data_IF_736939898792
#
_entry.id   IF_736939898792
#
_cell.length_a   1.000
_cell.length_b   1.000
_cell.length_c   1.000
_cell.angle_alpha   90.00
_cell.angle_beta   90.00
_cell.angle_gamma   90.00
#
_symmetry.space_group_name_H-M   'P 1'
#
loop_
_entity.id
_entity.type
_entity.pdbx_description
1 polymer ?
#
# COMPACT_ATOMS: atom_id res chain seq x y z
N UNK A 1 -6.56 -5.18 -27.86
CA UNK A 1 -6.61 -6.71 -28.02
C UNK A 1 -5.52 -7.31 -27.36
N UNK A 2 -4.33 -7.13 -27.23
CA UNK A 2 -3.04 -7.92 -26.76
C UNK A 2 -3.55 -8.12 -25.04
N UNK A 3 -3.53 -6.28 -24.50
CA UNK A 3 -3.91 -6.48 -22.76
C UNK A 3 -5.34 -7.28 -22.17
N UNK A 4 -6.48 -7.21 -23.41
CA UNK A 4 -7.82 -7.82 -23.08
C UNK A 4 -7.41 -9.01 -22.69
N UNK A 5 -6.77 -9.87 -23.65
CA UNK A 5 -6.58 -11.08 -23.87
C UNK A 5 -5.56 -11.75 -22.46
N UNK A 6 -4.46 -11.01 -22.47
CA UNK A 6 -3.68 -11.26 -21.08
C UNK A 6 -4.68 -11.27 -19.84
N UNK A 7 -5.30 -10.20 -19.63
CA UNK A 7 -6.72 -10.69 -18.37
C UNK A 7 -7.29 -11.61 -18.75
N UNK A 8 -8.03 -11.91 -19.69
CA UNK A 8 -8.77 -13.46 -19.62
C UNK A 8 -8.07 -14.42 -19.84
N UNK A 9 -6.89 -14.77 -20.00
CA UNK A 9 -6.08 -15.57 -19.71
C UNK A 9 -5.43 -15.77 -18.76
N UNK A 10 -5.11 -14.63 -17.43
CA UNK A 10 -4.66 -14.63 -16.39
C UNK A 10 -6.37 -14.96 -15.32
N UNK A 11 -7.17 -14.48 -15.48
CA UNK A 11 -8.71 -15.35 -15.24
C UNK A 11 -8.84 -16.58 -15.35
N UNK A 12 -8.94 -16.94 -16.49
CA UNK A 12 -9.01 -18.69 -16.32
C UNK A 12 -7.56 -18.96 -15.69
N UNK A 13 -6.48 -18.77 -15.76
CA UNK A 13 -5.04 -19.57 -14.97
C UNK A 13 -5.42 -18.98 -13.32
N UNK A 14 -6.29 -18.21 -13.01
CA UNK A 14 -6.52 -17.83 -11.74
C UNK A 14 -8.09 -18.91 -11.25
N UNK A 15 -8.82 -19.20 -12.13
CA UNK A 15 -9.98 -19.73 -11.46
C UNK A 15 -9.19 -21.73 -11.74
N UNK A 16 -8.19 -21.52 -12.71
CA UNK A 16 -7.62 -23.24 -12.75
C UNK A 16 -6.98 -23.29 -11.25
N UNK A 17 -5.82 -22.44 -10.98
CA UNK A 17 -4.72 -22.63 -10.35
C UNK A 17 -5.39 -22.95 -9.34
N UNK A 18 -6.37 -21.61 -8.43
CA UNK A 18 -6.99 -21.78 -7.22
C UNK A 18 -7.89 -22.69 -6.76
N UNK A 19 -8.61 -23.51 -7.91
CA UNK A 19 -9.72 -24.68 -8.08
C UNK A 19 -8.90 -26.03 -7.50
N UNK A 20 -7.62 -25.87 -8.42
CA UNK A 20 -6.53 -27.35 -7.93
C UNK A 20 -6.35 -27.05 -6.92
N UNK A 21 -5.76 -25.88 -6.75
CA UNK A 21 -4.87 -26.18 -5.00
C UNK A 21 -6.07 -26.35 -4.10
N UNK A 22 -7.18 -26.04 -4.17
CA UNK A 22 -8.22 -26.15 -3.03
C UNK A 22 -8.30 -27.33 -2.85
N UNK A 23 -8.55 -28.31 -4.40
CA UNK A 23 -9.31 -29.47 -4.25
C UNK A 23 -8.25 -30.19 -4.08
N UNK A 24 -7.07 -30.52 -4.16
CA UNK A 24 -5.87 -30.94 -3.36
C UNK A 24 -5.43 -31.06 -2.22
N UNK A 25 -6.18 -30.62 -1.33
CA UNK A 25 -6.17 -30.09 0.37
C UNK A 25 -6.32 -31.68 0.68
N UNK A 26 -7.65 -32.10 0.26
CA UNK A 26 -8.94 -33.52 0.33
C UNK A 26 -9.35 -33.43 1.62
N UNK A 27 -9.50 -32.41 2.65
CA UNK A 27 -10.21 -31.95 3.44
C UNK A 27 -11.73 -31.92 2.95
N UNK A 28 -13.01 -32.85 4.31
CA UNK A 28 -14.01 -33.13 3.90
C UNK A 28 -15.13 -31.70 3.57
N UNK A 29 -14.37 -30.62 3.96
CA UNK A 29 -15.06 -29.39 4.48
C UNK A 29 -14.89 -28.49 3.00
N UNK A 30 -14.08 -28.42 2.05
CA UNK A 30 -13.86 -28.39 0.50
C UNK A 30 -14.10 -29.12 -0.70
N UNK A 31 -15.37 -28.52 -1.56
CA UNK A 31 -16.28 -29.63 -2.07
C UNK A 31 -15.62 -28.89 -3.67
N UNK A 32 -15.46 -29.36 -4.77
CA UNK A 32 -15.25 -29.16 -6.18
C UNK A 32 -16.02 -28.01 -6.59
N UNK A 33 -17.25 -27.63 -5.96
CA UNK A 33 -18.74 -26.65 -6.16
C UNK A 33 -18.49 -25.80 -5.49
N UNK A 34 -17.92 -25.39 -4.39
CA UNK A 34 -17.38 -24.57 -3.53
C UNK A 34 -15.64 -24.05 -4.11
N UNK A 35 -15.29 -24.92 -3.88
CA UNK A 35 -14.09 -24.30 -4.94
C UNK A 35 -13.65 -23.48 -6.43
N UNK A 36 -14.66 -23.97 -7.08
CA UNK A 36 -14.58 -23.48 -8.57
C UNK A 36 -15.58 -22.36 -8.10
N UNK A 37 -16.77 -22.11 -6.75
CA UNK A 37 -17.58 -20.83 -6.81
C UNK A 37 -16.16 -19.50 -6.49
N UNK A 38 -15.78 -20.09 -5.16
CA UNK A 38 -14.62 -19.32 -4.88
C UNK A 38 -13.77 -18.68 -5.50
N UNK A 39 -13.33 -19.79 -6.71
CA UNK A 39 -12.30 -19.39 -7.60
C UNK A 39 -12.66 -18.27 -8.52
N UNK A 40 -14.00 -18.92 -9.11
CA UNK A 40 -14.94 -17.75 -9.56
C UNK A 40 -15.37 -16.46 -9.21
N UNK A 41 -15.60 -16.50 -8.25
CA UNK A 41 -15.86 -15.32 -7.42
C UNK A 41 -14.20 -14.57 -7.18
N UNK A 42 -13.15 -14.58 -7.55
CA UNK A 42 -11.95 -14.32 -7.37
C UNK A 42 -11.27 -13.51 -8.73
N UNK A 43 -11.89 -14.29 -9.86
CA UNK A 43 -11.86 -14.09 -11.29
C UNK A 43 -12.17 -12.92 -11.49
N UNK A 44 -14.13 -13.24 -10.98
CA UNK A 44 -15.28 -12.03 -11.49
C UNK A 44 -14.68 -10.90 -11.27
N UNK A 45 -14.30 -10.85 -9.64
CA UNK A 45 -13.79 -9.67 -8.97
C UNK A 45 -12.21 -8.86 -9.93
N UNK A 46 -11.51 -9.75 -10.22
CA UNK A 46 -10.27 -9.48 -11.03
C UNK A 46 -10.87 -8.52 -12.39
N UNK A 47 -12.03 -9.48 -13.02
CA UNK A 47 -11.98 -8.95 -14.35
C UNK A 47 -13.09 -7.85 -14.27
N UNK A 48 -13.90 -7.14 -13.04
CA UNK A 48 -14.67 -5.91 -12.48
C UNK A 48 -13.55 -4.72 -12.43
N UNK A 49 -12.25 -5.10 -11.59
CA UNK A 49 -11.25 -4.44 -11.64
C UNK A 49 -10.84 -4.15 -12.96
N UNK A 50 -10.40 -5.08 -13.66
CA UNK A 50 -9.96 -4.43 -15.28
C UNK A 50 -10.96 -3.64 -16.07
N UNK A 51 -12.35 -3.89 -15.85
CA UNK A 51 -13.33 -3.70 -16.79
C UNK A 51 -13.04 -1.95 -15.81
N UNK A 52 -13.53 -1.69 -14.60
CA UNK A 52 -13.36 -0.34 -14.12
C UNK A 52 -12.14 0.24 -14.85
N UNK A 53 -10.47 -0.65 -14.32
CA UNK A 53 -9.29 0.46 -14.80
C UNK A 53 -9.35 0.92 -16.30
N UNK A 54 -9.80 -0.41 -17.38
CA UNK A 54 -10.34 0.48 -18.10
C UNK A 54 -11.17 1.49 -18.75
N UNK A 55 -11.97 1.46 -18.29
CA UNK A 55 -13.01 2.74 -18.20
C UNK A 55 -12.68 3.78 -17.67
N UNK A 56 -11.60 4.09 -16.89
CA UNK A 56 -10.48 4.88 -16.20
C UNK A 56 -9.83 5.22 -17.08
N UNK A 57 -9.09 4.54 -18.11
CA UNK A 57 -8.26 4.68 -19.34
C UNK A 57 -8.48 5.37 -20.27
N UNK A 58 -10.25 5.23 -20.63
CA UNK A 58 -10.81 5.89 -21.58
C UNK A 58 -10.90 7.49 -21.03
N UNK A 59 -11.22 7.59 -20.02
CA UNK A 59 -11.43 9.20 -19.66
C UNK A 59 -10.62 10.06 -19.02
N UNK A 60 -9.47 9.29 -18.53
CA UNK A 60 -8.55 10.35 -17.98
C UNK A 60 -6.77 10.57 -19.26
N UNK A 61 -6.41 11.46 -19.19
CA UNK A 61 -5.36 12.07 -20.16
C UNK A 61 -4.21 10.58 -19.91
N UNK A 62 -3.90 10.74 -18.45
CA UNK A 62 -2.47 10.21 -18.39
C UNK A 62 -3.07 8.98 -17.04
N UNK A 63 -1.81 7.85 -17.75
CA UNK A 63 -1.68 6.15 -16.83
C UNK A 63 -1.63 6.77 -15.48
N UNK A 64 -1.16 7.52 -15.68
CA UNK A 64 -0.93 8.05 -13.77
C UNK A 64 -2.39 8.11 -12.93
N UNK A 65 -3.07 9.17 -13.94
CA UNK A 65 -4.58 9.81 -13.41
C UNK A 65 -5.55 8.54 -13.61
N UNK A 66 -5.41 7.64 -14.34
CA UNK A 66 -6.26 6.66 -14.49
C UNK A 66 -6.15 5.76 -13.12
N UNK A 67 -4.64 5.62 -13.38
CA UNK A 67 -4.76 4.72 -12.07
C UNK A 67 -4.99 5.00 -10.77
N UNK A 68 -4.72 6.39 -9.81
CA UNK A 68 -5.25 7.11 -8.90
C UNK A 68 -6.38 7.23 -8.83
N UNK A 69 -7.21 7.37 -9.78
CA UNK A 69 -8.74 7.19 -9.63
C UNK A 69 -9.20 5.61 -9.52
N UNK A 70 -8.73 4.98 -10.42
CA UNK A 70 -9.18 3.23 -9.94
C UNK A 70 -9.10 3.47 -8.76
N UNK A 71 -7.60 3.41 -8.26
CA UNK A 71 -7.35 2.99 -6.35
C UNK A 71 -8.42 3.93 -5.77
N UNK A 72 -8.75 5.29 -5.83
CA UNK A 72 -9.27 5.89 -5.34
C UNK A 72 -10.86 5.54 -5.10
N UNK A 73 -11.43 4.52 -5.94
CA UNK A 73 -12.65 4.02 -6.35
C UNK A 73 -13.19 2.94 -5.46
N UNK A 74 -12.20 2.19 -5.44
CA UNK A 74 -11.48 0.54 -4.67
C UNK A 74 -11.85 1.28 -3.48
N UNK A 75 -10.77 2.45 -3.24
CA UNK A 75 -10.55 2.66 -1.84
C UNK A 75 -11.82 3.16 -1.14
N UNK A 76 -12.65 3.89 -1.92
CA UNK A 76 -13.95 4.00 -1.32
C UNK A 76 -14.87 2.97 -1.40
N UNK A 77 -15.28 2.23 -2.44
CA UNK A 77 -15.61 0.92 -1.88
C UNK A 77 -15.61 0.13 -0.60
N UNK A 78 -14.11 0.00 -0.39
CA UNK A 78 -13.93 -0.72 0.54
C UNK A 78 -13.97 -0.12 1.79
N UNK A 79 -13.70 1.29 2.42
CA UNK A 79 -14.02 1.91 3.16
C UNK A 79 -15.95 1.90 3.17
N UNK A 80 -16.64 2.74 2.84
CA UNK A 80 -17.78 2.10 2.66
C UNK A 80 -18.25 0.57 2.76
N UNK A 81 -17.57 -0.60 2.27
CA UNK A 81 -17.87 -2.25 3.06
C UNK A 81 -17.45 -1.88 4.06
N UNK A 82 -16.75 -1.99 5.08
CA UNK A 82 -16.24 -1.78 6.24
C UNK A 82 -17.20 -1.56 6.98
N UNK A 83 -17.79 0.02 6.88
CA UNK A 83 -18.98 0.48 7.48
C UNK A 83 -19.90 0.03 7.74
N UNK A 84 -20.62 -0.84 6.05
CA UNK A 84 -22.01 -1.29 6.32
C UNK A 84 -21.94 -2.68 6.78
N UNK A 85 -20.32 -3.02 6.59
CA UNK A 85 -20.22 -5.09 7.16
C UNK A 85 -20.34 -4.96 9.25
N UNK A 86 -20.12 -3.93 9.30
CA UNK A 86 -20.29 -3.59 10.83
C UNK A 86 -21.71 -3.29 11.27
N UNK A 87 -22.47 -2.20 10.45
CA UNK A 87 -23.91 -1.83 10.70
C UNK A 87 -25.02 -2.46 10.31
N UNK A 88 -24.95 -2.74 9.23
CA UNK A 88 -26.21 -3.39 8.18
C UNK A 88 -25.81 -4.19 6.97
N UNK A 89 -25.60 -5.73 7.27
CA UNK A 89 -25.53 -6.09 5.35
C UNK A 89 -26.01 -6.64 4.76
N UNK A 90 -27.17 -5.56 5.21
CA UNK A 90 -28.21 -5.75 3.94
C UNK A 90 -27.57 -4.32 2.67
N UNK A 91 -27.05 -3.68 3.50
CA UNK A 91 -26.51 -2.30 3.13
C UNK A 91 -25.20 -3.21 1.93
N UNK A 92 -24.77 -3.83 2.48
CA UNK A 92 -23.68 -4.65 1.65
C UNK A 92 -23.95 -5.16 0.21
N UNK A 93 -25.40 -4.98 0.57
CA UNK A 93 -25.49 -5.68 -0.95
C UNK A 93 -25.64 -5.04 -2.26
N UNK A 94 -25.55 -3.71 -1.94
CA UNK A 94 -25.42 -2.59 -2.71
C UNK A 94 -23.90 -2.29 -3.11
N UNK A 95 -22.58 -2.89 -2.23
CA UNK A 95 -21.01 -2.78 -2.90
C UNK A 95 -20.87 -3.89 -3.61
N UNK A 96 -20.33 -3.68 -4.45
CA UNK A 96 -19.75 -5.00 -5.65
C UNK A 96 -18.32 -5.62 -5.25
N UNK A 97 -18.06 -4.87 -4.28
CA UNK A 97 -17.06 -5.78 -3.44
C UNK A 97 -17.64 -6.87 -2.60
N UNK A 98 -19.09 -6.76 -1.72
CA UNK A 98 -19.08 -7.00 -1.11
C UNK A 98 -19.96 -9.10 -1.58
N UNK A 99 -19.91 -8.36 -2.84
CA UNK A 99 -20.40 -9.56 -3.58
C UNK A 99 -20.11 -10.94 -3.84
N UNK A 100 -18.55 -10.62 -3.49
CA UNK A 100 -17.06 -11.94 -3.55
C UNK A 100 -17.27 -12.81 -2.75
N UNK A 101 -17.97 -11.96 -0.98
CA UNK A 101 -18.15 -12.92 0.23
C UNK A 101 -19.77 -13.27 0.24
N UNK A 102 -20.58 -12.06 0.09
CA UNK A 102 -22.07 -12.29 0.41
C UNK A 102 -22.53 -13.79 -0.37
N UNK A 103 -21.72 -14.18 -1.84
CA UNK A 103 -21.68 -16.07 -2.17
C UNK A 103 -21.78 -16.65 -1.31
N UNK A 104 -21.19 -16.81 0.04
CA UNK A 104 -20.82 -17.86 1.04
C UNK A 104 -20.67 -19.05 0.12
N UNK A 105 -18.94 -18.80 0.03
CA UNK A 105 -18.05 -20.23 -0.71
C UNK A 105 -18.28 -21.38 0.31
N UNK A 106 -18.20 -22.24 -0.14
CA UNK A 106 -17.92 -23.62 0.01
C UNK A 106 -19.63 -24.22 1.48
N UNK A 107 -20.60 -22.98 1.40
CA UNK A 107 -21.48 -23.15 2.48
C UNK A 107 -23.13 -23.33 1.23
N UNK A 108 -22.99 -21.52 0.64
CA UNK A 108 -24.22 -21.34 0.19
C UNK A 108 -24.17 -21.34 -1.42
N UNK A 109 -23.13 -21.23 -1.95
CA UNK A 109 -22.57 -20.75 -3.29
C UNK A 109 -23.82 -20.11 -3.50
N UNK A 110 -24.24 -18.91 -3.37
CA UNK A 110 -24.91 -17.84 -4.40
C UNK A 110 -25.12 -17.40 -5.46
N UNK A 111 -25.06 -18.40 -6.42
CA UNK A 111 -24.54 -17.77 -7.98
C UNK A 111 -25.42 -16.40 -8.33
N UNK A 112 -26.31 -15.96 -8.13
CA UNK A 112 -26.70 -14.66 -7.91
C UNK A 112 -25.95 -13.87 -8.27
N UNK A 113 -24.87 -13.25 -6.62
CA UNK A 113 -23.69 -12.45 -6.62
C UNK A 113 -22.83 -12.94 -7.45
N UNK A 114 -22.31 -14.21 -8.18
CA UNK A 114 -21.37 -14.07 -8.90
C UNK A 114 -21.86 -13.83 -10.66
N UNK A 115 -23.64 -14.28 -10.88
CA UNK A 115 -23.78 -13.35 -12.29
C UNK A 115 -24.05 -12.06 -11.98
N UNK A 116 -24.27 -11.66 -10.86
CA UNK A 116 -24.20 -9.88 -10.63
C UNK A 116 -23.12 -9.38 -10.92
N UNK A 117 -21.90 -9.99 -10.22
CA UNK A 117 -20.22 -9.84 -10.89
C UNK A 117 -20.44 -9.46 -12.14
N UNK A 118 -20.40 -10.34 -12.93
CA UNK A 118 -20.06 -10.89 -14.30
C UNK A 118 -20.80 -9.86 -15.12
N UNK A 119 -22.34 -9.50 -14.96
CA UNK A 119 -23.08 -8.51 -15.51
C UNK A 119 -22.45 -7.18 -15.61
N UNK A 120 -22.05 -6.62 -13.86
CA UNK A 120 -21.86 -5.50 -13.82
C UNK A 120 -20.38 -5.24 -14.45
N UNK A 121 -19.60 -6.32 -14.46
CA UNK A 121 -18.45 -6.60 -15.30
C UNK A 121 -18.43 -6.05 -17.03
N UNK A 122 -19.64 -6.68 -17.54
CA UNK A 122 -20.24 -6.04 -18.83
C UNK A 122 -20.53 -5.08 -19.17
N UNK A 123 -21.25 -4.61 -18.45
CA UNK A 123 -21.56 -3.27 -18.33
C UNK A 123 -20.73 -2.29 -18.22
N UNK A 124 -20.14 -2.32 -17.55
CA UNK A 124 -18.39 -1.21 -17.27
C UNK A 124 -17.88 -1.27 -18.23
N UNK A 125 -17.44 -2.56 -18.82
CA UNK A 125 -16.52 -3.23 -19.82
C UNK A 125 -17.07 -2.58 -21.21
N UNK A 126 -18.78 -2.45 -21.69
CA UNK A 126 -19.21 -2.22 -22.71
C UNK A 126 -19.08 -0.41 -23.00
N UNK A 127 -19.39 0.18 -21.79
CA UNK A 127 -19.09 1.82 -21.59
C UNK A 127 -17.84 2.19 -21.86
N UNK A 128 -16.93 1.07 -21.22
CA UNK A 128 -15.49 1.94 -21.74
C UNK A 128 -15.33 1.59 -23.22
N UNK A 129 -15.88 0.33 -24.58
CA UNK A 129 -15.60 0.11 -25.56
C UNK A 129 -16.15 1.95 -26.28
N UNK A 130 -17.37 1.70 -26.01
CA UNK A 130 -18.31 3.12 -26.29
C UNK A 130 -17.37 4.28 -26.55
N UNK A 131 -16.71 4.47 -25.37
CA UNK A 131 -15.65 5.60 -24.88
C UNK A 131 -14.64 5.38 -25.94
N UNK A 132 -14.02 4.30 -26.36
CA UNK A 132 -13.20 4.20 -27.02
C UNK A 132 -12.87 4.46 -28.19
N UNK A 133 -14.33 3.95 -28.82
CA UNK A 133 -14.66 3.76 -30.31
C UNK A 133 -15.20 5.76 -30.65
N UNK A 134 -15.43 6.68 -29.47
CA UNK A 134 -15.50 8.23 -29.57
C UNK A 134 -14.21 8.97 -29.53
N UNK A 135 -13.12 8.39 -29.08
CA UNK A 135 -11.69 8.73 -28.39
C UNK A 135 -10.90 8.63 -29.80
N UNK A 136 -10.38 9.85 -30.19
CA UNK A 136 -9.33 9.94 -30.92
C UNK A 136 -8.31 9.68 -30.07
N UNK A 137 -7.35 9.51 -30.67
CA UNK A 137 -5.81 8.82 -30.00
C UNK A 137 -4.91 10.23 -29.95
N UNK A 138 -4.39 9.98 -28.26
CA UNK A 138 -3.79 11.11 -27.85
C UNK A 138 -4.93 12.01 -26.91
N UNK A 139 -5.83 12.16 -27.46
CA UNK A 139 -7.12 12.81 -26.62
C UNK A 139 -8.03 12.35 -25.30
N UNK A 140 -8.37 12.96 -24.68
CA UNK A 140 -9.35 12.33 -23.30
C UNK A 140 -10.46 13.03 -23.29
N UNK A 141 -11.15 12.06 -22.67
CA UNK A 141 -13.06 11.98 -22.57
C UNK A 141 -12.95 13.49 -21.57
N UNK A 142 -11.95 13.67 -20.71
CA UNK A 142 -11.93 14.99 -19.62
C UNK A 142 -10.88 15.39 -20.17
N UNK A 143 -11.50 16.86 -20.92
CA UNK A 143 -10.19 17.94 -21.30
C UNK A 143 -9.28 18.58 -20.24
N UNK A 144 -7.97 18.13 -20.39
CA UNK A 144 -7.03 18.57 -19.22
C UNK A 144 -7.47 20.20 -18.99
N UNK A 145 -7.79 20.59 -17.49
CA UNK A 145 -7.86 21.65 -16.78
C UNK A 145 -6.94 22.74 -17.47
N UNK A 146 -6.75 23.76 -17.96
CA UNK A 146 -6.17 25.14 -18.27
C UNK A 146 -5.81 25.64 -17.17
N UNK A 147 -3.81 25.21 -17.29
CA UNK A 147 -3.12 25.50 -15.55
C UNK A 147 -3.46 27.20 -15.72
N UNK A 148 -2.77 27.70 -14.07
CA UNK A 148 -3.19 28.64 -13.40
C UNK A 148 -2.44 29.64 -14.65
N UNK A 149 -2.92 30.93 -14.93
CA UNK A 149 -2.16 32.24 -15.53
C UNK A 149 -0.68 32.59 -14.95
N UNK A 150 -0.93 32.63 -13.30
CA UNK A 150 -0.02 33.09 -12.57
C UNK A 150 1.09 31.81 -11.75
N UNK A 151 2.10 31.40 -12.04
CA UNK A 151 3.33 30.15 -11.46
C UNK A 151 3.21 30.65 -9.78
N UNK A 152 3.28 29.90 -9.14
CA UNK A 152 3.76 30.58 -7.80
C UNK A 152 5.02 30.92 -7.82
N UNK A 153 5.95 31.61 -7.06
CA UNK A 153 7.27 31.61 -7.03
C UNK A 153 7.95 30.29 -6.47
N UNK A 154 7.59 29.74 -5.66
CA UNK A 154 7.53 28.28 -4.91
C UNK A 154 8.25 27.09 -6.23
N UNK A 155 7.19 27.21 -7.29
CA UNK A 155 7.91 26.48 -8.69
C UNK A 155 9.12 26.54 -9.19
N UNK A 156 9.52 28.08 -8.62
CA UNK A 156 10.77 28.48 -9.55
C UNK A 156 11.96 28.09 -9.02
N UNK A 157 11.58 27.20 -7.92
CA UNK A 157 12.78 26.26 -6.52
C UNK A 157 12.44 24.82 -7.52
N UNK A 158 13.42 24.50 -7.31
CA UNK A 158 13.54 22.80 -7.51
C UNK A 158 13.01 21.81 -6.60
N UNK A 159 13.13 22.43 -5.15
CA UNK A 159 11.91 21.86 -4.17
C UNK A 159 11.05 21.97 -4.31
N UNK A 160 10.53 23.31 -4.66
CA UNK A 160 8.51 23.75 -4.69
C UNK A 160 8.14 22.76 -6.26
N UNK A 161 9.22 22.86 -7.21
CA UNK A 161 8.63 22.16 -8.21
C UNK A 161 8.82 20.65 -8.31
N UNK A 162 9.72 19.73 -7.51
CA UNK A 162 9.48 18.39 -6.98
C UNK A 162 8.54 18.35 -6.13
N UNK A 163 7.68 19.36 -5.70
CA UNK A 163 6.90 19.06 -4.87
C UNK A 163 5.79 19.16 -5.50
N UNK A 164 5.55 20.14 -6.28
CA UNK A 164 4.11 20.34 -7.19
C UNK A 164 3.81 18.90 -7.70
N UNK A 165 4.95 18.81 -8.35
CA UNK A 165 4.62 17.18 -8.83
C UNK A 165 4.49 15.39 -8.45
N UNK A 166 5.10 15.58 -6.67
CA UNK A 166 4.80 14.79 -6.02
C UNK A 166 3.23 15.06 -5.21
N UNK A 167 3.06 16.36 -4.99
CA UNK A 167 1.89 16.51 -4.24
C UNK A 167 0.63 15.63 -4.34
N UNK A 168 -0.02 14.99 -5.04
CA UNK A 168 -1.05 14.45 -5.51
C UNK A 168 -0.65 12.83 -4.82
N UNK A 169 0.20 12.63 -5.52
CA UNK A 169 1.05 11.13 -4.42
C UNK A 169 0.96 11.29 -3.26
N UNK A 170 1.81 12.18 -2.69
CA UNK A 170 1.88 12.37 -1.12
C UNK A 170 0.50 12.26 -0.78
N UNK A 171 -0.32 13.41 -1.03
CA UNK A 171 -1.25 13.57 -0.38
C UNK A 171 -2.29 12.27 -0.66
N UNK A 172 -2.43 12.09 -1.21
CA UNK A 172 -3.18 10.20 -1.62
C UNK A 172 -2.84 9.47 -0.79
N UNK A 173 -1.63 9.41 -0.44
CA UNK A 173 -0.53 8.14 0.33
C UNK A 173 -1.07 8.27 1.97
N UNK A 174 -0.62 9.81 1.99
CA UNK A 174 -0.78 10.44 3.27
C UNK A 174 -2.19 9.88 3.94
N UNK A 175 -3.42 10.30 3.42
CA UNK A 175 -4.47 9.61 3.38
C UNK A 175 -4.69 8.81 3.79
N UNK A 176 -4.33 7.34 2.54
CA UNK A 176 -4.71 6.29 2.61
C UNK A 176 -4.29 5.41 3.84
N UNK A 177 -2.69 5.89 4.57
CA UNK A 177 -1.86 5.78 5.34
C UNK A 177 -2.99 6.17 6.71
N UNK A 178 -3.03 7.24 7.19
CA UNK A 178 -4.07 7.69 7.87
C UNK A 178 -5.32 7.02 8.31
N UNK A 179 -6.00 6.65 6.92
CA UNK A 179 -7.73 5.50 6.74
C UNK A 179 -6.81 4.17 7.64
N UNK A 180 -6.24 3.66 7.05
CA UNK A 180 -5.51 2.23 6.99
C UNK A 180 -5.57 2.48 8.75
N UNK A 181 -4.72 3.38 9.67
CA UNK A 181 -4.48 3.19 10.69
C UNK A 181 -5.68 3.95 11.69
N UNK A 182 -6.77 4.65 11.09
CA UNK A 182 -7.84 4.90 11.25
C UNK A 182 -8.56 3.33 11.80
N UNK A 183 -8.84 2.55 10.71
CA UNK A 183 -9.36 1.24 10.80
C UNK A 183 -8.81 0.33 11.55
N UNK A 184 -7.69 0.28 11.36
CA UNK A 184 -7.07 -1.19 12.65
C UNK A 184 -6.90 -0.47 14.21
N UNK A 185 -7.28 0.73 14.27
CA UNK A 185 -7.25 1.49 15.27
C UNK A 185 -9.19 1.01 16.20
N UNK A 186 -10.15 1.23 15.20
CA UNK A 186 -11.29 0.80 15.70
C UNK A 186 -11.42 -0.54 16.28
N UNK A 187 -10.82 -1.55 15.87
CA UNK A 187 -10.51 -2.74 16.00
C UNK A 187 -10.60 -2.90 17.89
N UNK A 188 -10.06 -1.98 18.37
CA UNK A 188 -9.00 -1.94 20.11
C UNK A 188 -10.18 -2.32 21.00
N UNK A 189 -11.34 -1.90 21.23
CA UNK A 189 -12.66 -1.82 21.50
C UNK A 189 -13.06 -3.27 21.98
N UNK A 190 -13.08 -4.14 20.54
CA UNK A 190 -13.70 -5.56 20.12
C UNK A 190 -12.38 -6.75 20.03
N UNK A 191 -11.14 -6.20 20.49
CA UNK A 191 -9.75 -6.71 20.25
C UNK A 191 -9.92 -8.01 20.65
N UNK A 192 -10.32 -8.78 22.14
CA UNK A 192 -10.79 -10.00 22.72
C UNK A 192 -11.62 -11.08 21.96
N UNK A 193 -12.88 -9.91 21.42
CA UNK A 193 -13.53 -10.77 20.37
C UNK A 193 -13.10 -11.05 19.27
N UNK A 194 -12.26 -10.12 18.78
CA UNK A 194 -11.80 -10.43 17.67
C UNK A 194 -10.65 -11.58 17.65
N UNK A 195 -9.41 -11.78 18.55
CA UNK A 195 -8.65 -12.52 18.46
C UNK A 195 -9.16 -14.14 19.19
N UNK A 196 -10.18 -14.03 19.76
CA UNK A 196 -10.93 -15.31 19.96
C UNK A 196 -11.73 -16.03 19.12
N UNK A 197 -12.50 -15.24 17.97
CA UNK A 197 -12.94 -16.02 16.79
C UNK A 197 -12.23 -16.31 15.78
N UNK A 198 -10.87 -16.47 15.80
CA UNK A 198 -9.85 -16.80 15.42
C UNK A 198 -8.77 -17.56 15.65
N UNK A 199 -8.69 -19.02 15.67
CA UNK A 199 -7.57 -19.31 15.90
C UNK A 199 -6.27 -19.10 15.63
N UNK A 200 -5.68 -18.46 14.21
CA UNK A 200 -4.60 -18.76 13.67
C UNK A 200 -4.09 -17.26 13.92
N UNK A 201 -5.48 -16.30 14.79
CA UNK A 201 -4.94 -15.09 15.37
C UNK A 201 -4.80 -15.45 16.45
N UNK A 202 -5.12 -15.88 17.36
CA UNK A 202 -4.82 -16.38 18.43
C UNK A 202 -3.55 -16.75 19.11
N UNK A 203 -3.23 -17.51 17.57
CA UNK A 203 -1.83 -18.19 17.88
C UNK A 203 -1.03 -17.13 17.79
N UNK A 204 -1.17 -16.08 16.93
CA UNK A 204 0.04 -14.89 16.83
C UNK A 204 0.63 -14.29 18.23
N UNK A 205 -0.53 -14.50 19.17
CA UNK A 205 -0.45 -13.73 20.27
C UNK A 205 -0.17 -14.38 22.04
N UNK A 206 -0.40 -16.16 21.74
CA UNK A 206 -0.37 -16.88 22.37
C UNK A 206 0.42 -17.19 23.34
N UNK A 207 2.09 -16.69 22.56
CA UNK A 207 3.13 -17.19 23.36
C UNK A 207 4.01 -15.60 24.26
N UNK A 208 2.98 -14.54 24.30
CA UNK A 208 3.64 -13.01 24.78
C UNK A 208 2.89 -13.14 25.93
N UNK A 209 3.77 -13.12 27.22
CA UNK A 209 3.96 -12.41 28.38
C UNK A 209 3.46 -10.78 28.46
N UNK A 210 3.14 -10.39 27.52
CA UNK A 210 2.30 -8.81 27.88
C UNK A 210 0.95 -8.60 27.33
N UNK A 211 0.49 -7.45 27.60
CA UNK A 211 -0.93 -7.30 27.30
C UNK A 211 -1.41 -7.62 25.56
N UNK A 212 -2.39 -8.20 25.79
CA UNK A 212 -3.20 -8.30 23.91
C UNK A 212 -3.24 -7.02 23.66
N UNK A 213 -3.47 -6.00 23.70
CA UNK A 213 -3.45 -4.13 23.49
C UNK A 213 -1.88 -4.05 22.92
N UNK A 214 -0.58 -4.70 23.42
CA UNK A 214 0.39 -4.31 23.57
C UNK A 214 0.97 -5.15 22.24
N UNK A 215 0.86 -6.08 22.54
CA UNK A 215 0.96 -7.19 21.10
C UNK A 215 0.70 -6.97 19.90
N UNK A 216 -0.59 -6.36 19.90
CA UNK A 216 -1.12 -6.45 18.75
C UNK A 216 -1.20 -4.82 18.39
N UNK A 217 -0.25 -3.98 18.98
CA UNK A 217 -0.05 -2.34 18.67
C UNK A 217 1.39 -2.68 18.18
N UNK A 218 2.19 -3.37 18.70
CA UNK A 218 3.13 -3.65 18.05
C UNK A 218 3.56 -4.53 16.65
N UNK A 219 1.85 -5.31 16.56
CA UNK A 219 1.87 -5.82 15.04
C UNK A 219 1.35 -5.04 14.03
N UNK A 220 0.57 -4.34 14.62
CA UNK A 220 -0.19 -3.28 13.70
C UNK A 220 0.79 -2.20 13.32
N UNK A 221 1.91 -2.01 14.29
CA UNK A 221 2.94 -0.77 13.40
C UNK A 221 4.05 -1.40 12.64
N UNK A 222 3.74 -3.03 12.72
CA UNK A 222 4.72 -3.50 11.00
C UNK A 222 3.71 -3.32 10.27
N UNK A 223 2.59 -3.21 10.02
CA UNK A 223 1.75 -3.20 9.24
C UNK A 223 1.51 -1.99 8.74
N UNK A 224 0.91 -0.89 9.47
CA UNK A 224 1.23 0.30 9.38
C UNK A 224 2.07 1.17 8.83
N UNK A 225 3.31 1.05 9.63
CA UNK A 225 4.91 1.37 8.92
C UNK A 225 5.31 0.50 7.71
N UNK A 226 5.29 0.07 7.51
CA UNK A 226 5.73 -1.14 6.07
C UNK A 226 4.96 -0.21 4.69
N UNK A 227 3.79 -0.28 4.70
CA UNK A 227 2.36 0.39 4.04
C UNK A 227 3.13 2.21 4.08
N UNK A 228 3.60 2.84 4.94
CA UNK A 228 4.01 4.13 5.02
C UNK A 228 5.51 4.46 4.38
N UNK A 229 6.09 3.84 4.81
CA UNK A 229 7.08 3.39 3.65
C UNK A 229 7.56 3.30 2.28
N UNK A 230 6.46 2.91 1.53
CA UNK A 230 6.79 3.06 0.17
C UNK A 230 5.90 4.25 -0.38
N UNK A 231 5.17 5.41 0.43
CA UNK A 231 5.27 7.03 -0.25
C UNK A 231 6.56 7.41 -0.41
N UNK A 232 7.64 7.36 1.17
CA UNK A 232 8.95 8.57 0.21
C UNK A 232 9.75 7.04 -0.57
N UNK A 233 9.69 5.95 -0.81
CA UNK A 233 10.49 5.28 -1.78
C UNK A 233 9.79 5.78 -2.95
N UNK A 234 8.43 5.64 -3.09
CA UNK A 234 8.02 6.49 -4.82
C UNK A 234 8.38 7.43 -5.00
N UNK A 235 8.24 9.07 -4.33
CA UNK A 235 9.05 9.66 -4.67
C UNK A 235 10.46 9.75 -4.62
N UNK A 236 10.91 9.38 -4.18
CA UNK A 236 12.96 9.02 -4.82
C UNK A 236 12.66 8.08 -6.09
N UNK A 237 12.33 7.17 -6.37
CA UNK A 237 12.14 6.17 -7.26
C UNK A 237 12.04 6.99 -8.56
N UNK A 238 10.35 8.30 -8.49
CA UNK A 238 10.30 8.30 -9.17
C UNK A 238 10.98 9.46 -10.30
N UNK A 239 12.26 9.55 -9.07
CA UNK A 239 13.67 10.59 -9.83
C UNK A 239 14.29 9.57 -11.11
N UNK A 240 14.48 8.12 -10.68
CA UNK A 240 14.75 7.07 -11.54
C UNK A 240 14.43 6.72 -12.60
N UNK A 241 12.94 6.68 -12.67
CA UNK A 241 11.83 6.52 -13.36
C UNK A 241 11.82 7.78 -14.88
N UNK A 242 12.15 9.17 -14.37
CA UNK A 242 12.00 10.74 -15.47
C UNK A 242 13.45 10.25 -16.10
N UNK A 243 14.31 9.91 -15.02
CA UNK A 243 15.88 9.80 -15.68
C UNK A 243 16.06 8.49 -17.07
N UNK A 244 15.03 7.36 -16.74
CA UNK A 244 15.09 6.43 -17.85
C UNK A 244 14.31 6.58 -18.72
N UNK A 245 13.31 7.57 -18.59
CA UNK A 245 12.12 8.43 -19.85
C UNK A 245 13.14 9.93 -20.60
N UNK A 246 14.89 10.02 -20.34
CA UNK A 246 15.49 11.06 -20.42
C UNK A 246 14.76 12.36 -20.84
N UNK A 247 13.29 12.23 -19.43
CA UNK A 247 12.96 13.90 -19.46
C UNK A 247 13.73 14.64 -18.11
N UNK A 248 14.30 13.66 -17.43
CA UNK A 248 15.05 14.59 -16.58
C UNK A 248 16.70 15.52 -16.65
N UNK A 249 16.92 14.96 -18.28
CA UNK A 249 17.75 15.45 -19.11
C UNK A 249 17.49 17.04 -19.65
N UNK A 250 15.83 17.17 -19.89
CA UNK A 250 15.65 18.94 -19.82
C UNK A 250 15.66 19.76 -18.89
N UNK A 251 15.69 19.31 -17.72
CA UNK A 251 16.15 19.82 -16.64
C UNK A 251 17.53 20.37 -16.10
N UNK A 252 18.24 18.90 -16.43
CA UNK A 252 19.56 19.10 -16.21
C UNK A 252 20.29 20.02 -17.44
N UNK A 253 20.23 20.31 -18.28
CA UNK A 253 20.50 21.21 -19.40
C UNK A 253 19.93 22.63 -18.42
N UNK A 254 18.80 23.18 -17.99
CA UNK A 254 18.41 24.55 -17.19
C UNK A 254 18.74 24.65 -16.12
N UNK A 255 20.55 24.56 -16.00
CA UNK A 255 21.50 25.15 -14.95
C UNK A 255 21.12 24.62 -13.09
N UNK A 256 19.73 23.64 -12.91
CA UNK A 256 19.50 22.60 -12.03
C UNK A 256 20.74 21.53 -12.22
N UNK A 257 21.38 21.96 -10.85
CA UNK A 257 22.95 20.57 -10.50
C UNK A 257 21.96 19.31 -10.19
N UNK A 258 22.74 18.32 -10.59
CA UNK A 258 22.29 17.02 -10.36
C UNK A 258 22.00 16.83 -8.50
N UNK A 259 22.85 17.72 -7.70
CA UNK A 259 22.90 17.73 -5.97
C UNK A 259 21.61 18.32 -5.85
N UNK A 260 21.19 19.58 -6.39
CA UNK A 260 19.48 19.55 -6.22
C UNK A 260 18.12 19.06 -6.65
N UNK A 261 18.86 18.24 -7.41
CA UNK A 261 17.37 17.12 -7.59
C UNK A 261 17.51 16.15 -6.29
N UNK A 262 19.04 15.30 -6.08
CA UNK A 262 19.14 15.00 -5.11
C UNK A 262 18.76 15.23 -3.49
N UNK A 263 18.74 16.52 -3.23
CA UNK A 263 18.36 16.73 -2.21
C UNK A 263 17.31 17.43 -1.69
N UNK A 264 16.31 17.40 -3.32
CA UNK A 264 14.94 18.01 -3.66
C UNK A 264 14.23 16.61 -3.20
N UNK A 265 14.56 15.56 -3.23
CA UNK A 265 14.14 14.33 -3.26
C UNK A 265 14.28 13.48 -1.98
N UNK A 266 15.39 13.81 -1.22
CA UNK A 266 16.06 13.23 -0.38
C UNK A 266 14.84 14.12 1.20
N UNK A 267 14.89 15.44 0.68
CA UNK A 267 14.22 16.41 2.19
C UNK A 267 12.76 16.09 1.71
N UNK A 268 11.87 15.95 0.58
CA UNK A 268 10.87 15.71 0.21
C UNK A 268 10.43 14.00 0.98
N UNK A 269 11.25 12.88 0.80
CA UNK A 269 11.30 11.87 0.99
C UNK A 269 11.35 11.43 2.65
N UNK A 270 12.20 12.62 3.22
CA UNK A 270 12.35 12.23 4.45
C UNK A 270 11.20 12.93 5.35
N UNK A 271 11.14 13.98 4.65
CA UNK A 271 10.23 15.09 6.00
C UNK A 271 8.69 14.17 5.69
N UNK A 272 8.28 13.91 4.15
CA UNK A 272 6.85 13.24 4.23
C UNK A 272 6.80 11.87 4.66
N UNK A 273 7.85 11.13 4.47
CA UNK A 273 8.32 9.81 5.70
C UNK A 273 7.99 9.95 6.76
N UNK A 274 8.58 10.96 7.26
CA UNK A 274 8.45 11.34 9.02
C UNK A 274 6.85 11.48 9.12
N UNK A 275 6.41 12.59 8.42
CA UNK A 275 5.16 12.75 8.57
C UNK A 275 4.05 11.72 8.61
N UNK A 276 4.54 10.98 7.83
CA UNK A 276 3.38 9.38 7.65
C UNK A 276 3.52 8.18 8.57
N UNK A 277 5.01 8.28 9.29
CA UNK A 277 4.89 7.48 10.65
C UNK A 277 4.22 8.45 11.89
N UNK A 278 4.22 9.32 11.85
CA UNK A 278 3.61 10.50 12.83
C UNK A 278 1.77 10.77 12.79
N UNK A 279 1.34 10.35 11.46
CA UNK A 279 -0.36 10.28 11.18
C UNK A 279 -0.34 9.21 11.66
N UNK A 280 -0.04 8.17 11.22
CA UNK A 280 -0.02 6.68 11.59
C UNK A 280 -0.07 6.12 13.03
N UNK A 281 1.10 6.73 14.06
CA UNK A 281 0.66 6.71 15.58
C UNK A 281 -0.30 7.55 15.87
N UNK A 282 -0.83 8.64 15.38
CA UNK A 282 -1.46 9.70 16.13
C UNK A 282 -3.33 8.84 15.17
N UNK A 283 -3.12 8.59 14.25
CA UNK A 283 -4.46 7.84 13.78
C UNK A 283 -4.83 6.91 14.34
N UNK A 284 -3.80 5.78 14.63
CA UNK A 284 -4.08 4.69 15.34
C UNK A 284 -4.63 4.60 16.79
N UNK A 285 -3.78 5.85 17.26
CA UNK A 285 -4.08 6.09 18.86
C UNK A 285 -5.47 7.00 19.48
N UNK A 286 -5.92 7.67 17.96
CA UNK A 286 -7.03 8.51 18.20
C UNK A 286 -8.50 7.44 17.94
N UNK A 287 -8.29 6.89 16.76
CA UNK A 287 -9.37 5.24 16.66
C UNK A 287 -9.23 4.40 17.92
N UNK A 288 -8.16 4.15 18.54
CA UNK A 288 -7.91 2.72 19.16
C UNK A 288 -8.84 3.64 20.83
N UNK A 289 -8.40 5.06 21.15
CA UNK A 289 -8.72 5.54 22.31
C UNK A 289 -10.34 5.81 22.38
N UNK A 290 -10.74 5.72 20.98
CA UNK A 290 -12.61 6.18 20.93
C UNK A 290 -13.09 4.68 20.80
N UNK A 291 -12.25 3.96 20.73
CA UNK A 291 -13.17 2.49 20.35
C UNK A 291 -13.13 2.12 22.09
N UNK A 292 -12.26 2.09 22.76
CA UNK A 292 -12.18 1.54 23.78
C UNK A 292 -12.92 2.04 24.94
N UNK A 293 -13.82 1.39 25.75
CA UNK A 293 -14.29 1.95 27.05
C UNK A 293 -13.82 2.45 28.03
N UNK A 294 -12.38 2.14 28.47
CA UNK A 294 -11.15 3.40 29.31
C UNK A 294 -10.93 4.27 28.78
N UNK A 295 -11.54 5.78 28.95
CA UNK A 295 -11.09 6.78 28.15
C UNK A 295 -9.55 7.02 28.53
N UNK A 296 -8.55 6.33 27.89
CA UNK A 296 -6.87 6.46 28.35
C UNK A 296 -6.34 7.19 27.00
N UNK A 297 -6.63 8.33 27.14
CA UNK A 297 -5.61 9.82 26.58
C UNK A 297 -4.40 9.60 26.05
N UNK A 298 -3.37 8.61 26.88
CA UNK A 298 -2.05 8.44 27.00
C UNK A 298 -2.01 7.02 26.35
N UNK A 299 -2.83 6.64 25.52
CA UNK A 299 -2.44 5.50 24.38
C UNK A 299 -2.37 6.23 23.38
N UNK A 300 -3.20 7.21 22.76
CA UNK A 300 -2.19 7.93 21.71
C UNK A 300 -0.76 7.95 21.56
N UNK A 301 -0.39 8.66 22.93
CA UNK A 301 1.09 9.39 23.09
C UNK A 301 1.80 7.86 22.98
N UNK A 302 1.60 6.66 23.61
CA UNK A 302 1.89 5.32 23.56
C UNK A 302 2.02 5.12 21.98
N UNK A 303 1.13 5.00 21.04
CA UNK A 303 1.29 4.81 20.04
C UNK A 303 2.22 5.95 18.97
N UNK A 304 2.18 7.28 19.12
CA UNK A 304 2.99 8.23 18.30
C UNK A 304 4.33 7.56 18.92
N UNK A 305 4.58 7.35 20.47
CA UNK A 305 6.18 6.61 20.41
C UNK A 305 6.44 5.43 19.65
N UNK A 306 5.78 4.96 19.88
CA UNK A 306 6.13 3.19 19.22
C UNK A 306 6.24 3.78 17.69
N UNK A 307 5.37 4.26 16.94
CA UNK A 307 5.64 4.66 15.33
C UNK A 307 6.45 5.67 15.77
N UNK A 308 6.86 6.84 15.95
CA UNK A 308 8.34 7.26 16.07
C UNK A 308 9.72 6.42 16.34
N UNK A 309 9.26 5.04 17.13
CA UNK A 309 10.52 4.08 17.35
C UNK A 309 10.87 3.52 15.72
N UNK A 310 9.92 3.79 15.11
CA UNK A 310 10.22 3.01 13.67
C UNK A 310 11.23 4.26 12.70
N UNK A 311 11.23 5.35 12.91
CA UNK A 311 11.88 6.45 12.50
C UNK A 311 13.23 5.82 11.56
N UNK A 312 14.08 5.06 12.35
CA UNK A 312 15.38 4.42 11.87
C UNK A 312 14.66 3.90 10.34
N UNK A 313 13.83 3.18 10.09
CA UNK A 313 12.89 2.49 8.71
C UNK A 313 13.56 3.43 7.42
N UNK A 314 12.50 4.53 8.41
CA UNK A 314 12.57 6.16 6.96
C UNK A 314 13.95 6.31 6.61
N UNK A 315 14.87 6.44 7.69
CA UNK A 315 16.23 6.32 7.24
C UNK A 315 16.87 5.43 6.29
N UNK A 316 16.40 4.72 6.59
CA UNK A 316 17.38 3.65 6.02
C UNK A 316 16.55 2.98 4.78
N UNK A 317 15.55 2.92 4.30
CA UNK A 317 14.65 2.48 3.28
C UNK A 317 14.86 3.60 1.74
N UNK A 318 14.80 4.92 2.76
CA UNK A 318 15.11 6.56 1.72
C UNK A 318 16.71 6.64 1.60
N UNK A 319 17.94 6.32 2.50
CA UNK A 319 18.94 5.94 1.98
C UNK A 319 19.26 4.73 1.15
N UNK A 320 18.67 3.95 1.15
CA UNK A 320 19.07 2.53 0.12
C UNK A 320 18.76 3.00 -0.94
N UNK A 321 17.22 3.90 -1.17
CA UNK A 321 16.74 4.45 -2.39
C UNK A 321 17.47 5.30 -3.23
N UNK A 322 17.44 6.27 -2.29
CA UNK A 322 18.94 7.32 -2.80
C UNK A 322 20.31 6.54 -3.32
N UNK A 323 20.57 5.87 -2.58
CA UNK A 323 21.44 4.64 -3.41
C UNK A 323 21.21 4.34 -4.35
N UNK A 324 20.61 3.46 -4.94
CA UNK A 324 19.82 2.85 -5.84
C UNK A 324 19.54 3.58 -7.11
N UNK A 325 19.57 4.99 -6.78
CA UNK A 325 19.68 6.30 -7.99
C UNK A 325 21.32 5.85 -8.22
N UNK A 326 21.77 5.59 -7.78
CA UNK A 326 23.56 5.88 -8.35
C UNK A 326 23.89 4.69 -9.24
N UNK A 327 22.88 3.18 -8.80
CA UNK A 327 22.68 1.61 -9.43
C UNK A 327 21.62 2.11 -10.97
N UNK A 328 22.35 0.47 -11.21
CA UNK A 328 21.07 0.16 -12.37
C UNK A 328 20.06 0.11 -11.94
N UNK A 329 18.57 0.25 -12.57
CA UNK A 329 17.26 0.58 -12.14
C UNK A 329 16.83 -0.85 -11.72
N UNK A 330 17.45 -2.12 -11.93
CA UNK A 330 16.79 -3.01 -10.84
C UNK A 330 17.47 -3.30 -9.31
N UNK A 331 18.02 -2.44 -9.00
CA UNK A 331 18.51 -2.35 -7.85
C UNK A 331 17.07 -1.16 -7.13
N UNK A 332 16.87 -0.47 -7.97
CA UNK A 332 15.40 0.42 -6.99
C UNK A 332 13.91 -0.84 -6.62
N UNK A 333 14.18 -1.75 -7.42
CA UNK A 333 13.19 -2.68 -7.60
C UNK A 333 13.66 -3.71 -6.36
N UNK A 334 14.91 -3.80 -5.64
CA UNK A 334 15.63 -4.63 -4.75
C UNK A 334 15.35 -4.10 -3.43
N UNK A 335 15.32 -3.22 -3.36
CA UNK A 335 14.83 -2.27 -2.40
C UNK A 335 13.35 -2.33 -1.59
N UNK A 336 12.34 -2.47 -2.71
CA UNK A 336 10.96 -2.79 -2.82
C UNK A 336 10.91 -4.25 -1.94
N UNK A 337 11.80 -5.04 -2.71
CA UNK A 337 11.86 -6.38 -2.44
C UNK A 337 12.17 -6.66 -0.97
N UNK A 338 13.42 -6.07 -0.69
CA UNK A 338 13.74 -5.92 0.91
C UNK A 338 12.95 -5.27 1.64
N UNK A 339 11.80 -4.42 1.24
CA UNK A 339 10.64 -4.15 2.18
C UNK A 339 9.99 -5.33 2.44
N UNK A 340 9.18 -5.30 1.19
CA UNK A 340 8.52 -6.84 1.01
C UNK A 340 8.97 -7.69 1.92
N UNK A 341 9.93 -8.29 1.93
CA UNK A 341 10.58 -9.48 2.22
C UNK A 341 10.72 -9.12 4.07
N UNK A 342 11.29 -8.07 4.56
CA UNK A 342 11.04 -7.77 6.22
C UNK A 342 9.77 -7.67 6.65
N UNK A 343 8.95 -7.06 5.64
CA UNK A 343 7.66 -7.34 6.20
C UNK A 343 6.85 -8.58 6.27
N UNK A 344 6.96 -9.52 5.70
CA UNK A 344 6.35 -11.02 5.41
C UNK A 344 7.22 -12.03 6.37
N UNK A 345 8.30 -11.66 6.57
CA UNK A 345 9.33 -12.31 7.47
C UNK A 345 8.72 -12.24 8.41
N UNK A 346 8.55 -11.03 8.87
CA UNK A 346 7.99 -10.11 10.47
C UNK A 346 6.46 -10.73 10.89
N UNK A 347 5.48 -10.37 9.73
CA UNK A 347 4.12 -10.86 9.72
C UNK A 347 4.00 -11.95 10.59
N UNK A 348 4.44 -12.54 9.06
CA UNK A 348 4.10 -14.05 9.20
C UNK A 348 5.15 -15.15 10.28
N UNK A 349 5.96 -14.24 11.08
CA UNK A 349 7.07 -15.12 11.65
C UNK A 349 5.98 -16.28 12.77
N UNK A 350 5.15 -15.90 13.40
CA UNK A 350 4.68 -17.10 14.12
C UNK A 350 3.80 -17.79 13.48
N UNK A 351 2.79 -17.49 12.45
CA UNK A 351 1.73 -17.87 11.98
C UNK A 351 2.53 -19.09 10.71
N UNK A 352 3.81 -19.15 9.94
CA UNK A 352 4.64 -19.76 9.30
C UNK A 352 5.38 -20.71 10.47
N UNK A 353 5.72 -20.31 11.53
CA UNK A 353 6.76 -21.02 12.47
C UNK A 353 8.50 -21.15 11.85
N UNK A 354 8.24 -19.55 11.43
CA UNK A 354 9.84 -19.48 10.45
C UNK A 354 11.49 -19.70 11.68
N UNK A 355 12.27 -20.19 10.65
CA UNK A 355 13.22 -20.25 12.03
C UNK A 355 14.14 -19.02 11.99
N UNK A 356 14.06 -18.93 13.02
CA UNK A 356 14.92 -17.99 14.03
C UNK A 356 15.84 -17.08 12.97
N UNK A 357 16.69 -18.08 12.03
CA UNK A 357 17.89 -16.96 11.51
C UNK A 357 17.53 -16.06 10.46
N UNK A 358 16.07 -16.30 9.62
CA UNK A 358 15.62 -15.64 9.28
C UNK A 358 14.28 -14.67 9.85
N UNK A 359 13.83 -14.74 10.66
CA UNK A 359 13.30 -13.74 11.53
C UNK A 359 14.75 -12.54 12.26
N UNK A 360 15.72 -12.98 12.12
CA UNK A 360 16.80 -12.40 12.28
C UNK A 360 17.45 -11.50 11.29
N UNK A 361 16.87 -11.63 10.14
CA UNK A 361 17.47 -11.04 8.88
C UNK A 361 16.58 -9.81 8.58
N UNK A 362 15.18 -9.54 9.20
CA UNK A 362 14.25 -8.72 8.84
C UNK A 362 14.55 -7.62 9.73
N UNK A 363 14.49 -6.44 8.68
CA UNK A 363 14.84 -4.72 9.63
C UNK A 363 14.13 -4.46 10.29
N UNK A 364 12.76 -5.05 10.27
CA UNK A 364 11.50 -4.72 11.28
C UNK A 364 12.30 -4.90 12.60
N UNK A 365 12.72 -6.61 12.62
CA UNK A 365 12.79 -7.25 14.33
C UNK A 365 14.23 -6.75 14.61
N UNK A 366 14.86 -5.78 13.96
CA UNK A 366 16.19 -4.82 14.64
C UNK A 366 15.72 -4.11 15.50
N UNK A 367 14.74 -3.49 15.68
CA UNK A 367 14.03 -2.71 16.52
C UNK A 367 13.54 -3.32 17.52
N UNK A 368 13.53 -2.44 18.66
CA UNK A 368 12.73 -2.91 19.97
C UNK A 368 11.27 -2.78 19.46
N UNK A 369 10.47 -3.71 19.30
CA UNK A 369 9.15 -3.91 19.63
C UNK A 369 7.92 -3.26 20.48
N UNK A 370 8.05 -1.53 20.72
CA UNK A 370 7.31 -1.18 21.35
C UNK A 370 5.65 -1.03 21.11
N UNK A 371 4.88 -1.15 21.51
CA UNK A 371 5.03 -0.82 23.12
C UNK A 371 5.36 -2.55 24.49
N UNK A 372 5.67 -3.68 23.70
CA UNK A 372 6.13 -4.74 24.55
C UNK A 372 7.36 -4.77 25.17
N UNK A 373 8.02 -4.46 24.25
CA UNK A 373 9.83 -3.82 24.55
C UNK A 373 9.83 -2.25 24.98
N UNK A 374 10.80 -2.06 25.85
CA UNK A 374 11.47 -1.05 26.19
C UNK A 374 12.37 -0.63 24.77
N UNK A 375 12.11 0.81 25.09
CA UNK A 375 13.07 1.36 23.76
C UNK A 375 14.26 1.16 23.80
N UNK A 376 15.06 0.72 22.56
CA UNK A 376 16.57 0.63 22.53
C UNK A 376 17.01 1.57 22.24
N UNK A 377 17.92 2.62 22.20
CA UNK A 377 18.66 3.60 22.31
C UNK A 377 19.69 2.99 21.18
N UNK A 378 20.72 1.88 21.57
CA UNK A 378 21.68 1.36 20.46
C UNK A 378 21.37 0.87 19.25
N UNK A 379 20.18 -0.03 19.30
CA UNK A 379 19.65 -1.05 18.04
C UNK A 379 19.20 0.79 16.76
N UNK A 380 18.04 1.25 17.55
CA UNK A 380 17.81 3.07 16.78
C UNK A 380 18.96 3.92 16.62
N UNK A 381 20.01 3.98 17.23
CA UNK A 381 21.06 4.74 16.53
C UNK A 381 21.94 4.22 15.56
N UNK A 382 21.64 2.98 15.22
CA UNK A 382 22.97 1.92 14.71
C UNK A 382 21.95 1.83 13.12
N UNK A 383 20.52 1.68 12.99
CA UNK A 383 20.07 1.50 12.36
C UNK A 383 19.72 2.80 11.01
N UNK A 384 19.74 3.93 12.30
CA UNK A 384 19.94 5.38 12.16
C UNK A 384 21.48 6.01 11.12
N UNK A 385 22.34 5.22 11.67
CA UNK A 385 23.29 6.03 10.77
C UNK A 385 23.35 4.86 9.48
N UNK A 386 23.62 3.84 9.28
CA UNK A 386 23.35 3.18 8.29
C UNK A 386 22.45 3.45 7.33
N UNK A 387 21.00 4.59 7.67
CA UNK A 387 20.76 4.78 6.94
C UNK A 387 21.32 6.51 6.29
N UNK A 388 21.75 6.66 7.33
CA UNK A 388 22.22 8.40 7.01
C UNK A 388 23.96 7.88 6.18
N UNK A 389 24.67 7.21 6.49
CA UNK A 389 25.75 6.84 5.57
C UNK A 389 25.16 6.13 3.92
N UNK A 390 23.89 5.85 4.08
CA UNK A 390 23.45 5.12 2.89
C UNK A 390 23.00 6.48 1.76
N UNK A 391 22.52 7.41 2.68
CA UNK A 391 21.82 8.50 2.03
C UNK A 391 23.47 9.81 1.84
N UNK A 392 24.83 9.59 2.43
CA UNK A 392 25.94 10.22 2.05
C UNK A 392 26.68 9.70 0.74
N UNK A 393 26.51 8.32 1.02
CA UNK A 393 27.26 7.70 -0.60
C UNK A 393 26.47 7.23 -1.89
N UNK A 394 24.95 7.62 -1.33
CA UNK A 394 23.85 7.42 -2.69
C UNK A 394 24.26 9.24 -3.21
N UNK A 395 24.20 10.09 -2.34
CA UNK A 395 24.46 11.50 -2.78
C UNK A 395 25.91 11.53 -3.52
N UNK A 396 27.30 11.47 -2.76
CA UNK A 396 28.36 11.47 -3.66
C UNK A 396 28.77 10.65 -5.06
N UNK A 397 27.97 9.24 -4.85
CA UNK A 397 27.66 7.93 -6.61
C UNK A 397 26.87 8.78 -7.36
N UNK A 398 25.92 9.70 -6.89
CA UNK A 398 24.74 10.36 -7.81
C UNK A 398 25.69 11.93 -8.80
N UNK A 399 26.44 12.85 -8.01
CA UNK A 399 27.39 13.71 -8.72
C UNK A 399 28.12 12.95 -9.62
N UNK A 400 28.53 12.07 -9.60
CA UNK A 400 29.28 11.56 -10.52
C UNK A 400 29.03 10.50 -11.56
N UNK A 401 27.71 10.51 -11.43
CA UNK A 401 27.39 9.23 -12.79
C UNK A 401 26.47 10.46 -13.63
N UNK A 402 27.31 9.85 -14.79
CA UNK A 402 26.66 10.03 -16.14
C UNK A 402 24.84 10.07 -16.46
N UNK A 403 24.51 11.47 -16.94
CA UNK A 403 22.94 11.31 -16.92
C UNK A 403 22.84 11.14 -18.45
N UNK A 404 22.67 10.46 -18.98
CA UNK A 404 22.51 10.64 -20.68
C UNK A 404 21.19 11.53 -21.30
#
# INVERSE_FOLDING_TARGET
MATNLLVLLHTVLTIILVSGILVSYNVSSIDLKGSLYFACSLGSASLLGTSIAYLCAQIFATSSQACEIFFSIVGILYVLRAGTDVSNLTLSKFNSLAWTYLGHPFYQNNWYYLIGLFLLTLVVFSIGLVLESSRDLGSSTIAPKKGKTKASKWLATPLGFFFYLNRSTIISWLLADGVIALMYGSIYGDIDTFVSSNKLISQMFANNSTTLINSFTSLIMVVTIAIGLVMPLVVVHKVQFETNKERLGYLLVQRVSRLKVYYSSLILALFFGTLAILINGFCLGIAATSSMQANNGKFITTCIKASLNQWPLVCLFVGLMLLSLSLPIFVGWLVYGLLGYSFCVTYFAVLLDLPKWMIHTSLFNVLAKMPMEKFDLMSFAILTGIGILAMLLGGILYTRKEIV
#
